data_IF_015771678116
#
_entry.id   IF_015771678116
#
_cell.length_a   1.000
_cell.length_b   1.000
_cell.length_c   1.000
_cell.angle_alpha   90.00
_cell.angle_beta   90.00
_cell.angle_gamma   90.00
#
_symmetry.space_group_name_H-M   'P 1'
#
loop_
_entity.id
_entity.type
_entity.pdbx_description
1 polymer ?
#
# COMPACT_ATOMS: atom_id res chain seq x y z
N UNK A 1 6.91 -64.79 -79.11
CA UNK A 1 7.63 -64.12 -77.27
C UNK A 1 7.07 -62.94 -77.30
N UNK A 2 6.16 -62.93 -76.29
CA UNK A 2 5.49 -61.48 -76.08
C UNK A 2 6.51 -59.92 -75.79
N UNK A 3 6.68 -59.17 -76.14
CA UNK A 3 7.53 -57.80 -75.83
C UNK A 3 6.57 -56.94 -75.10
N UNK A 4 6.25 -56.81 -74.25
CA UNK A 4 5.57 -56.38 -73.12
C UNK A 4 5.89 -54.56 -72.92
N UNK A 5 5.78 -54.04 -73.36
CA UNK A 5 5.96 -52.01 -73.88
C UNK A 5 5.67 -51.85 -72.14
N UNK A 6 6.69 -51.06 -71.70
CA UNK A 6 6.92 -50.84 -70.36
C UNK A 6 6.53 -49.33 -70.15
N UNK A 7 4.87 -48.69 -70.18
CA UNK A 7 5.03 -47.38 -70.56
C UNK A 7 5.58 -46.70 -69.20
N UNK A 8 6.62 -46.09 -69.00
CA UNK A 8 7.11 -45.17 -68.42
C UNK A 8 6.48 -43.57 -68.35
N UNK A 9 5.01 -43.41 -67.82
CA UNK A 9 4.56 -42.11 -67.18
C UNK A 9 5.77 -41.54 -66.64
N UNK A 10 6.11 -39.98 -67.75
CA UNK A 10 6.75 -39.45 -66.98
C UNK A 10 5.96 -38.55 -66.35
N UNK A 11 6.39 -38.82 -64.77
CA UNK A 11 5.88 -37.41 -63.87
C UNK A 11 6.37 -35.76 -64.23
N UNK A 12 5.55 -34.77 -64.91
CA UNK A 12 5.64 -33.53 -64.79
C UNK A 12 5.95 -33.46 -63.45
N UNK A 13 6.99 -32.48 -63.32
CA UNK A 13 6.96 -31.72 -62.02
C UNK A 13 5.71 -30.31 -62.77
N UNK A 14 4.99 -30.57 -61.79
CA UNK A 14 3.78 -29.15 -61.63
C UNK A 14 4.97 -27.68 -60.72
N UNK A 15 5.40 -26.90 -61.78
CA UNK A 15 5.96 -26.00 -60.56
C UNK A 15 5.12 -25.01 -60.02
N UNK A 16 5.80 -24.06 -58.75
CA UNK A 16 4.75 -23.59 -58.07
C UNK A 16 4.36 -22.32 -58.68
N UNK A 17 3.22 -22.27 -58.37
CA UNK A 17 2.62 -20.62 -59.03
C UNK A 17 2.62 -19.69 -58.27
N UNK A 18 3.44 -18.54 -58.50
CA UNK A 18 3.42 -17.03 -57.80
C UNK A 18 2.73 -17.01 -56.95
N UNK A 19 1.30 -17.28 -57.35
CA UNK A 19 -0.05 -17.08 -55.72
C UNK A 19 0.43 -18.15 -54.76
N UNK A 20 1.12 -19.17 -55.11
CA UNK A 20 1.30 -20.43 -54.32
C UNK A 20 2.34 -20.16 -52.84
N UNK A 21 2.93 -19.33 -54.16
CA UNK A 21 4.37 -18.82 -53.25
C UNK A 21 4.23 -17.76 -52.52
N UNK A 22 3.26 -16.42 -52.59
CA UNK A 22 2.54 -15.36 -51.88
C UNK A 22 1.36 -16.25 -50.62
N UNK A 23 0.68 -16.75 -50.71
CA UNK A 23 -0.09 -17.41 -49.92
C UNK A 23 0.65 -18.30 -48.72
N UNK A 24 1.97 -19.03 -49.32
CA UNK A 24 2.42 -19.97 -48.21
C UNK A 24 3.59 -19.06 -47.41
N UNK A 25 4.16 -17.90 -47.84
CA UNK A 25 4.83 -17.01 -47.49
C UNK A 25 3.95 -15.97 -46.88
N UNK A 26 2.84 -15.39 -46.74
CA UNK A 26 1.82 -15.04 -45.87
C UNK A 26 2.03 -15.81 -44.65
N UNK A 27 1.30 -17.20 -45.02
CA UNK A 27 0.58 -17.96 -43.59
C UNK A 27 1.92 -18.48 -42.69
N UNK A 28 3.80 -17.94 -43.41
CA UNK A 28 4.52 -18.18 -42.71
C UNK A 28 4.96 -17.14 -41.93
N UNK A 29 4.69 -16.03 -42.84
CA UNK A 29 4.71 -14.39 -42.15
C UNK A 29 3.85 -14.46 -40.44
N UNK A 30 2.77 -14.80 -40.94
CA UNK A 30 1.56 -15.09 -39.81
C UNK A 30 1.95 -15.95 -38.40
N UNK A 31 2.71 -16.80 -38.83
CA UNK A 31 2.53 -18.15 -37.89
C UNK A 31 4.28 -16.93 -36.94
N UNK A 32 4.84 -16.99 -37.80
CA UNK A 32 6.44 -16.42 -37.11
C UNK A 32 6.01 -15.26 -36.55
N UNK A 33 4.99 -14.37 -36.83
CA UNK A 33 5.12 -13.28 -36.13
C UNK A 33 4.30 -13.88 -34.88
N UNK A 34 2.95 -14.49 -34.68
CA UNK A 34 2.43 -15.15 -33.77
C UNK A 34 3.48 -15.75 -32.53
N UNK A 35 4.15 -16.66 -33.03
CA UNK A 35 5.50 -16.94 -32.10
C UNK A 35 6.28 -15.90 -31.93
N UNK A 36 6.33 -15.22 -32.76
CA UNK A 36 7.49 -14.27 -31.90
C UNK A 36 6.61 -13.28 -30.77
N UNK A 37 5.52 -12.84 -30.89
CA UNK A 37 4.74 -11.97 -29.69
C UNK A 37 4.18 -12.82 -28.62
N UNK A 38 4.48 -14.60 -28.52
CA UNK A 38 3.96 -15.59 -27.57
C UNK A 38 5.21 -15.61 -26.42
N UNK A 39 6.70 -15.37 -27.57
CA UNK A 39 7.73 -15.21 -26.77
C UNK A 39 8.11 -14.06 -25.85
N UNK A 40 8.11 -13.29 -26.81
CA UNK A 40 7.86 -12.01 -25.81
C UNK A 40 7.14 -11.73 -24.85
N UNK A 41 5.89 -12.08 -25.15
CA UNK A 41 5.22 -11.86 -23.79
C UNK A 41 5.12 -13.46 -22.81
N UNK A 42 5.83 -14.45 -22.99
CA UNK A 42 6.42 -15.36 -21.61
C UNK A 42 7.56 -14.31 -21.45
N UNK A 43 8.18 -13.77 -21.96
CA UNK A 43 9.40 -12.79 -21.18
C UNK A 43 9.43 -11.85 -20.33
N UNK A 44 8.06 -11.07 -20.69
CA UNK A 44 7.44 -10.05 -20.10
C UNK A 44 7.13 -10.59 -18.41
N UNK A 45 6.35 -11.94 -18.74
CA UNK A 45 5.54 -12.66 -17.47
C UNK A 45 6.74 -13.20 -16.77
N UNK A 46 7.47 -13.46 -16.94
CA UNK A 46 8.58 -13.95 -16.73
C UNK A 46 8.85 -13.06 -15.57
N UNK A 47 9.49 -11.98 -16.06
CA UNK A 47 9.82 -10.46 -15.45
C UNK A 47 9.40 -10.21 -14.13
N UNK A 48 7.62 -9.82 -14.86
CA UNK A 48 6.51 -9.97 -13.56
C UNK A 48 6.87 -10.94 -12.81
N UNK A 49 6.73 -11.67 -12.79
CA UNK A 49 6.75 -13.20 -11.61
C UNK A 49 8.04 -12.58 -10.93
N UNK A 50 8.84 -12.79 -11.88
CA UNK A 50 10.37 -12.39 -11.22
C UNK A 50 10.20 -11.55 -10.00
N UNK A 51 9.67 -10.28 -10.64
CA UNK A 51 9.37 -8.74 -9.61
C UNK A 51 8.42 -9.12 -8.58
N UNK A 52 7.22 -10.11 -8.54
CA UNK A 52 6.91 -10.16 -7.21
C UNK A 52 7.37 -11.25 -6.62
N UNK A 53 7.85 -12.23 -7.33
CA UNK A 53 8.90 -12.95 -6.16
C UNK A 53 9.62 -12.56 -5.21
N UNK A 54 10.38 -11.37 -5.63
CA UNK A 54 10.94 -10.26 -5.14
C UNK A 54 10.37 -9.22 -3.99
N UNK A 55 9.29 -9.12 -4.36
CA UNK A 55 8.41 -8.41 -3.24
C UNK A 55 8.20 -9.13 -1.87
N UNK A 56 7.67 -10.22 -2.55
CA UNK A 56 6.82 -11.04 -1.31
C UNK A 56 8.23 -11.34 -0.60
N UNK A 57 9.31 -11.32 -1.08
CA UNK A 57 10.82 -12.15 0.00
C UNK A 57 10.84 -10.83 0.76
N UNK A 58 10.79 -9.38 0.19
CA UNK A 58 11.60 -8.29 0.74
C UNK A 58 10.26 -7.88 2.07
N UNK A 59 8.54 -8.33 1.81
CA UNK A 59 7.87 -8.07 2.65
C UNK A 59 8.02 -8.97 3.75
N UNK A 60 8.28 -10.33 3.57
CA UNK A 60 8.68 -11.24 4.59
C UNK A 60 9.76 -10.95 5.28
N UNK A 61 10.70 -10.96 4.85
CA UNK A 61 11.60 -10.34 5.56
C UNK A 61 11.50 -9.88 6.71
N UNK A 62 10.88 -8.21 6.48
CA UNK A 62 10.21 -7.23 7.18
C UNK A 62 9.69 -7.94 8.49
N UNK A 63 8.52 -8.70 8.03
CA UNK A 63 7.56 -8.81 8.69
C UNK A 63 8.07 -10.21 9.86
N UNK A 64 9.06 -10.96 9.21
CA UNK A 64 9.70 -11.92 9.90
C UNK A 64 10.62 -11.09 11.31
N UNK A 65 11.49 -9.87 10.59
CA UNK A 65 11.59 -8.93 12.06
C UNK A 65 10.89 -8.49 12.68
N UNK A 66 9.81 -7.61 12.21
CA UNK A 66 8.74 -7.03 13.00
C UNK A 66 8.23 -8.47 14.32
N UNK A 67 8.05 -9.50 13.53
CA UNK A 67 7.64 -10.40 14.08
C UNK A 67 8.50 -10.93 15.24
N UNK A 68 10.24 -10.50 15.65
CA UNK A 68 11.04 -10.99 16.21
C UNK A 68 11.49 -9.84 17.23
N UNK A 69 10.70 -9.02 17.05
CA UNK A 69 10.79 -7.67 17.92
C UNK A 69 9.85 -7.78 19.35
N UNK A 70 10.13 -7.57 20.78
CA UNK A 70 9.70 -6.97 21.65
C UNK A 70 8.01 -5.97 21.27
N UNK A 71 7.00 -6.46 21.71
CA UNK A 71 5.86 -6.20 22.14
C UNK A 71 6.03 -3.92 21.57
N UNK A 72 6.76 -3.85 22.82
CA UNK A 72 7.41 -2.47 23.06
C UNK A 72 7.32 -2.05 21.43
N UNK A 73 8.62 -2.57 21.84
CA UNK A 73 9.44 -1.63 19.92
C UNK A 73 8.97 -2.08 18.98
N UNK A 74 7.61 -3.00 18.64
CA UNK A 74 7.05 -2.74 17.47
C UNK A 74 6.57 -1.01 17.43
N UNK A 75 7.36 -0.68 16.61
CA UNK A 75 6.22 1.14 16.52
C UNK A 75 7.26 1.58 15.26
N UNK A 76 7.12 2.52 14.31
CA UNK A 76 7.61 2.84 12.85
C UNK A 76 8.45 4.56 13.83
N UNK A 77 9.63 4.84 12.70
CA UNK A 77 10.37 6.07 13.26
C UNK A 77 8.95 7.57 12.73
N UNK A 78 9.01 8.41 13.35
CA UNK A 78 8.04 9.18 13.73
C UNK A 78 6.64 8.29 13.44
N UNK A 79 6.48 7.23 13.84
CA UNK A 79 4.82 6.71 13.84
C UNK A 79 4.32 6.57 15.41
N UNK A 80 2.70 6.42 15.28
CA UNK A 80 2.04 5.93 16.75
C UNK A 80 1.27 4.41 15.92
N UNK A 81 2.22 3.37 17.20
CA UNK A 81 3.20 3.75 18.18
C UNK A 81 4.84 4.17 17.34
N UNK A 82 5.50 5.00 17.90
CA UNK A 82 6.75 5.26 17.50
C UNK A 82 7.74 4.00 17.69
N UNK A 83 8.82 4.04 17.21
CA UNK A 83 9.94 3.06 17.40
C UNK A 83 10.81 2.89 15.76
N UNK A 84 11.41 2.36 15.89
CA UNK A 84 12.90 1.99 14.83
C UNK A 84 12.60 1.47 13.77
N UNK A 85 11.64 1.13 13.21
CA UNK A 85 11.08 0.37 12.09
C UNK A 85 10.64 1.92 10.75
N UNK A 86 11.88 1.89 9.79
CA UNK A 86 11.43 3.07 9.15
C UNK A 86 10.03 3.17 8.15
N UNK A 87 9.30 4.21 7.83
CA UNK A 87 8.06 3.88 7.16
C UNK A 87 8.09 3.71 5.66
N UNK A 88 9.04 4.75 5.10
CA UNK A 88 9.75 4.30 3.89
C UNK A 88 11.00 3.81 3.39
N UNK A 89 10.97 3.04 2.29
CA UNK A 89 12.35 3.17 2.24
C UNK A 89 12.29 2.15 0.66
N UNK A 90 13.74 2.65 0.23
CA UNK A 90 13.52 1.96 -1.29
C UNK A 90 15.02 0.71 -1.05
N UNK A 91 14.44 -0.03 -2.00
CA UNK A 91 15.38 -1.07 -1.85
C UNK A 91 15.83 -1.85 -3.46
N UNK A 92 16.72 -2.62 -3.96
CA UNK A 92 16.94 -2.63 -4.80
C UNK A 92 17.54 -4.31 -4.95
N UNK A 93 16.90 -5.09 -5.48
CA UNK A 93 16.91 -6.77 -5.72
C UNK A 93 16.84 -7.20 -6.89
N UNK A 94 18.24 -7.79 -7.39
CA UNK A 94 17.85 -8.17 -8.82
C UNK A 94 18.01 -7.20 -10.14
N UNK A 95 18.19 -5.92 -9.57
CA UNK A 95 18.33 -5.15 -10.37
C UNK A 95 16.66 -4.03 -10.42
N UNK A 96 16.04 -4.65 -9.94
CA UNK A 96 14.65 -3.90 -9.82
C UNK A 96 14.60 -3.72 -8.47
N UNK A 97 14.28 -2.12 -8.24
CA UNK A 97 13.76 -1.18 -7.77
C UNK A 97 12.33 -1.59 -7.01
N UNK A 98 12.20 -1.69 -5.10
CA UNK A 98 10.45 -1.26 -4.97
C UNK A 98 11.09 -0.37 -3.70
N UNK A 99 9.47 0.06 -3.55
CA UNK A 99 9.67 0.64 -2.03
C UNK A 99 8.84 0.40 -1.25
N UNK A 100 9.25 0.07 0.10
CA UNK A 100 8.77 -1.02 1.03
C UNK A 100 8.42 0.40 1.74
N UNK A 101 6.35 -0.05 2.24
CA UNK A 101 5.88 1.09 3.12
C UNK A 101 5.05 0.15 4.51
N UNK A 102 5.74 0.73 5.85
CA UNK A 102 5.31 0.14 6.84
C UNK A 102 4.22 1.40 7.52
N UNK A 103 3.01 0.30 7.53
CA UNK A 103 2.55 0.98 8.64
C UNK A 103 1.91 0.08 10.31
N UNK A 104 1.95 0.92 11.00
CA UNK A 104 1.62 0.26 12.54
C UNK A 104 0.75 1.02 13.12
N UNK A 105 -0.14 0.66 13.30
CA UNK A 105 -1.26 1.18 14.21
C UNK A 105 -1.66 0.76 15.60
N UNK A 106 -2.09 0.93 16.61
CA UNK A 106 -3.29 0.21 17.09
C UNK A 106 -4.34 -0.21 17.04
N UNK A 107 -4.76 -1.04 17.31
CA UNK A 107 -6.43 -1.18 16.93
C UNK A 107 -7.02 -1.44 17.82
N UNK A 108 -8.54 -0.69 18.02
CA UNK A 108 -9.94 -1.36 18.77
C UNK A 108 -10.27 -2.38 18.81
N UNK A 109 -10.53 -3.81 19.36
CA UNK A 109 -11.11 -4.66 19.09
C UNK A 109 -12.57 -5.03 20.01
N UNK A 110 -13.61 -5.20 18.65
CA UNK A 110 -14.60 -4.90 19.29
C UNK A 110 -15.33 -6.19 20.35
N UNK A 111 -14.52 -7.20 20.76
CA UNK A 111 -14.39 -8.09 21.58
C UNK A 111 -14.47 -7.88 22.70
N UNK A 112 -13.96 -6.94 23.80
CA UNK A 112 -14.78 -6.41 24.72
C UNK A 112 -14.70 -4.91 24.94
N UNK A 113 -15.42 -4.22 23.91
CA UNK A 113 -15.94 -2.92 23.43
C UNK A 113 -15.66 -2.45 22.48
N UNK A 114 -15.67 -1.05 21.87
CA UNK A 114 -14.69 0.03 21.75
C UNK A 114 -15.08 1.58 21.87
N UNK A 115 -14.00 2.22 21.62
CA UNK A 115 -13.81 3.73 22.60
C UNK A 115 -14.54 3.58 23.52
N UNK A 116 -15.36 4.84 23.97
CA UNK A 116 -15.49 5.15 25.00
C UNK A 116 -16.21 4.00 26.11
N UNK A 117 -17.03 2.91 25.84
CA UNK A 117 -17.52 1.17 25.44
C UNK A 117 -16.88 0.31 25.64
N UNK A 118 -15.48 0.74 25.76
CA UNK A 118 -14.63 -0.46 26.24
C UNK A 118 -14.40 -0.87 27.92
N UNK A 119 -14.68 -1.86 27.92
CA UNK A 119 -14.66 -2.72 29.40
C UNK A 119 -13.92 -2.45 30.33
N UNK A 120 -12.12 -1.77 29.53
CA UNK A 120 -11.16 -1.81 30.71
C UNK A 120 -10.38 -0.35 30.18
N UNK A 121 -11.12 0.18 29.36
CA UNK A 121 -11.43 2.09 28.59
C UNK A 121 -9.90 2.01 28.07
N UNK A 122 -9.20 0.88 27.66
CA UNK A 122 -8.00 0.64 26.86
C UNK A 122 -8.00 0.01 25.26
N UNK A 123 -8.48 1.13 24.24
CA UNK A 123 -8.76 0.79 22.97
C UNK A 123 -7.65 0.40 22.29
N UNK A 124 -6.33 0.07 22.63
CA UNK A 124 -5.61 -0.36 21.80
C UNK A 124 -4.95 -1.90 22.00
N UNK A 125 -5.76 -2.46 21.79
CA UNK A 125 -5.97 -4.13 22.09
C UNK A 125 -4.53 -4.60 21.68
N UNK A 126 -4.10 -4.50 20.57
CA UNK A 126 -3.07 -5.00 19.41
C UNK A 126 -2.52 -4.11 18.47
N UNK A 127 -1.12 -4.51 17.83
CA UNK A 127 -0.70 -3.58 16.92
C UNK A 127 -0.87 -4.54 15.83
N UNK A 128 -1.20 -3.51 14.54
CA UNK A 128 -1.39 -4.43 13.36
C UNK A 128 -0.25 -3.34 12.54
N UNK A 129 0.42 -4.43 11.53
CA UNK A 129 1.51 -4.08 10.91
C UNK A 129 1.04 -4.39 9.40
N UNK A 130 1.01 -3.51 8.94
CA UNK A 130 0.92 -3.26 7.44
C UNK A 130 2.22 -3.22 6.34
N UNK A 131 2.34 -3.94 5.51
CA UNK A 131 3.71 -4.00 5.17
C UNK A 131 3.29 -3.98 3.61
N UNK A 132 3.77 -2.92 2.72
CA UNK A 132 3.24 -1.93 1.29
C UNK A 132 4.71 -2.80 0.56
N UNK A 133 4.83 -3.35 -0.04
CA UNK A 133 6.50 -3.34 -1.55
C UNK A 133 5.74 -3.46 -2.71
N UNK A 134 6.07 -1.84 -2.91
CA UNK A 134 5.51 -1.65 -4.75
C UNK A 134 6.57 -1.44 -5.96
N UNK A 135 6.14 -2.06 -7.15
CA UNK A 135 7.64 -1.84 -8.27
C UNK A 135 6.79 -1.41 -9.65
N UNK A 136 7.69 -1.12 -10.30
CA UNK A 136 7.52 -0.93 -11.35
C UNK A 136 7.81 -0.94 -12.25
N UNK A 137 6.80 -1.70 -13.60
CA UNK A 137 7.88 -2.04 -14.82
C UNK A 137 7.13 -2.03 -15.81
N UNK A 138 7.89 -0.86 -16.94
CA UNK A 138 7.04 -0.39 -18.01
C UNK A 138 6.13 0.33 -17.98
N UNK A 139 6.27 1.54 -17.03
CA UNK A 139 5.17 2.10 -16.25
C UNK A 139 4.05 1.71 -15.92
N UNK A 140 3.84 0.63 -15.32
CA UNK A 140 3.20 -0.20 -14.72
C UNK A 140 3.25 -0.36 -13.54
N UNK A 141 3.12 0.14 -12.40
CA UNK A 141 3.01 0.09 -10.75
C UNK A 141 2.61 -1.29 -10.22
N UNK A 142 2.94 -1.82 -9.29
CA UNK A 142 2.27 -2.94 -8.47
C UNK A 142 2.58 -2.84 -7.27
N UNK A 143 1.83 -3.28 -6.44
CA UNK A 143 2.69 -3.75 -4.87
C UNK A 143 1.81 -5.20 -4.64
N UNK A 144 2.46 -5.42 -3.21
CA UNK A 144 2.19 -6.72 -2.86
C UNK A 144 1.79 -6.10 -1.33
N UNK A 145 0.93 -6.45 -0.42
CA UNK A 145 0.48 -6.31 0.83
C UNK A 145 0.67 -7.73 1.90
N UNK A 146 1.23 -7.26 2.84
CA UNK A 146 1.05 -7.91 4.06
C UNK A 146 0.84 -7.78 5.26
N UNK A 147 0.12 -7.68 5.94
CA UNK A 147 -0.96 -7.53 7.37
C UNK A 147 -0.51 -9.06 8.04
N UNK A 148 -0.32 -8.66 9.34
CA UNK A 148 -0.17 -9.04 10.60
C UNK A 148 -0.60 -8.36 11.87
N UNK A 149 -0.99 -9.07 12.87
CA UNK A 149 -1.66 -8.54 14.33
C UNK A 149 -0.53 -8.73 14.97
N UNK A 150 0.23 -8.00 16.09
CA UNK A 150 1.01 -8.19 16.95
C UNK A 150 -0.09 -8.16 18.45
N UNK A 151 0.25 -9.11 19.06
CA UNK A 151 -0.33 -8.97 20.69
C UNK A 151 0.39 -8.51 21.41
N UNK A 152 0.17 -8.01 22.48
CA UNK A 152 0.82 -8.07 24.17
C UNK A 152 1.14 -9.40 24.21
N UNK A 153 2.38 -9.48 25.42
CA UNK A 153 2.30 -10.64 26.53
C UNK A 153 1.92 -10.29 27.62
N UNK A 154 0.48 -10.52 27.85
CA UNK A 154 -0.49 -9.59 28.85
C UNK A 154 -1.49 -9.52 28.55
N UNK A 155 -1.78 -8.03 29.46
CA UNK A 155 -2.55 -7.04 29.71
C UNK A 155 -2.23 -6.02 28.89
N UNK A 156 -3.38 -6.09 27.82
CA UNK A 156 -3.03 -4.40 27.46
C UNK A 156 -2.79 -3.21 28.02
N UNK A 157 -2.37 -2.33 27.37
CA UNK A 157 -1.28 -1.52 28.12
C UNK A 157 -1.45 -0.01 26.80
N UNK A 158 -1.48 1.08 26.81
CA UNK A 158 -1.04 2.26 26.20
C UNK A 158 -0.06 3.14 27.31
N UNK A 159 1.28 3.46 26.49
CA UNK A 159 2.03 4.29 26.79
C UNK A 159 1.62 5.57 26.87
N UNK A 160 0.46 5.92 27.88
CA UNK A 160 0.06 7.46 28.57
C UNK A 160 -0.22 8.23 26.99
N UNK A 161 -1.12 7.32 26.21
CA UNK A 161 -1.40 7.91 25.07
C UNK A 161 -3.44 8.19 24.66
N UNK A 162 -3.55 9.14 24.24
CA UNK A 162 -5.07 9.50 23.80
C UNK A 162 -5.35 8.70 22.24
N UNK A 163 -6.94 8.68 22.28
CA UNK A 163 -7.39 8.47 21.00
C UNK A 163 -7.32 9.40 20.14
N UNK A 164 -6.54 9.77 18.61
CA UNK A 164 -6.86 10.63 18.03
C UNK A 164 -7.83 10.31 16.94
N UNK A 165 -8.85 10.80 16.58
CA UNK A 165 -9.87 10.56 15.68
C UNK A 165 -10.02 11.63 14.28
N UNK A 166 -10.13 11.54 13.10
CA UNK A 166 -10.31 12.02 11.84
C UNK A 166 -11.09 11.46 11.41
N UNK A 167 -12.32 12.49 11.01
CA UNK A 167 -13.64 12.20 9.97
C UNK A 167 -13.03 13.39 8.90
N UNK A 168 -13.52 12.88 7.50
CA UNK A 168 -13.09 13.28 6.39
C UNK A 168 -14.40 13.25 5.56
N UNK A 169 -15.08 14.38 5.23
CA UNK A 169 -16.22 14.10 4.84
C UNK A 169 -16.66 15.61 3.33
N UNK A 170 -17.34 15.00 2.09
CA UNK A 170 -17.48 16.39 1.53
C UNK A 170 -18.84 17.48 1.89
N UNK A 171 -19.00 18.33 1.10
CA UNK A 171 -19.89 19.60 1.30
C UNK A 171 -20.80 19.09 1.58
N UNK A 172 -21.50 17.66 0.94
CA UNK A 172 -22.94 17.32 1.11
C UNK A 172 -23.23 16.42 2.92
N UNK A 173 -21.62 16.26 3.32
CA UNK A 173 -21.41 15.59 4.82
C UNK A 173 -21.46 14.11 4.49
N UNK A 174 -21.15 13.80 2.89
CA UNK A 174 -20.77 12.06 2.49
C UNK A 174 -19.19 12.03 2.81
N UNK A 175 -18.80 10.50 3.58
CA UNK A 175 -17.70 10.34 3.45
C UNK A 175 -16.74 10.23 2.79
N UNK A 176 -15.51 10.81 2.87
CA UNK A 176 -14.71 10.62 1.37
C UNK A 176 -13.66 9.45 1.74
N UNK A 177 -13.70 8.20 1.52
CA UNK A 177 -12.79 7.14 1.63
C UNK A 177 -11.62 7.64 0.71
N UNK A 178 -10.24 7.05 1.15
CA UNK A 178 -9.01 7.17 0.70
C UNK A 178 -8.57 8.57 0.88
N UNK A 179 -9.25 9.85 1.28
CA UNK A 179 -8.30 10.73 1.49
C UNK A 179 -6.83 10.97 2.03
N UNK A 180 -6.32 11.58 1.69
CA UNK A 180 -4.67 11.64 2.27
C UNK A 180 -4.83 12.26 3.69
N UNK A 181 -4.37 12.17 4.47
CA UNK A 181 -4.54 12.65 6.03
C UNK A 181 -2.54 12.59 6.81
N UNK A 182 -1.73 13.96 6.51
CA UNK A 182 -0.68 13.95 7.21
C UNK A 182 -1.17 14.50 8.43
N UNK A 183 -0.44 13.62 9.64
CA UNK A 183 -0.51 13.69 11.04
C UNK A 183 0.69 14.14 11.28
N UNK A 184 0.96 15.46 12.04
CA UNK A 184 2.64 15.81 12.37
C UNK A 184 2.40 16.29 13.87
N UNK A 185 3.26 16.32 14.52
CA UNK A 185 3.45 16.83 15.76
C UNK A 185 5.01 16.53 15.69
N UNK A 186 5.77 17.93 16.03
CA UNK A 186 7.32 17.94 15.70
C UNK A 186 7.96 18.87 17.02
N UNK A 187 6.76 18.59 18.10
CA UNK A 187 7.04 18.59 19.53
C UNK A 187 7.25 17.61 20.56
N UNK A 188 6.53 16.45 19.98
CA UNK A 188 6.62 15.29 20.52
C UNK A 188 7.91 14.56 20.46
N UNK A 189 8.50 13.78 21.51
CA UNK A 189 9.43 12.94 21.67
C UNK A 189 8.90 11.54 21.69
N UNK A 190 9.20 10.28 20.45
CA UNK A 190 9.92 10.82 19.38
C UNK A 190 8.86 11.87 18.65
N UNK A 191 9.40 12.76 17.59
CA UNK A 191 8.67 13.40 16.47
C UNK A 191 7.49 12.83 16.22
N UNK A 192 6.26 13.28 15.38
CA UNK A 192 5.24 12.48 14.81
C UNK A 192 5.13 12.86 13.41
N UNK A 193 5.07 11.95 12.51
CA UNK A 193 4.87 12.28 10.88
C UNK A 193 4.67 11.09 10.34
N UNK A 194 3.05 11.28 10.12
CA UNK A 194 2.35 10.12 9.35
C UNK A 194 2.06 10.81 8.70
N UNK A 195 1.76 9.50 7.54
CA UNK A 195 0.60 9.65 5.81
C UNK A 195 0.36 8.86 6.32
N UNK A 196 -1.28 8.83 6.34
CA UNK A 196 -2.51 7.47 6.22
C UNK A 196 -3.19 7.70 5.01
N UNK A 197 -4.46 6.93 4.82
CA UNK A 197 -5.79 7.68 4.72
C UNK A 197 -6.98 6.93 5.34
N UNK A 198 -7.73 7.74 4.95
CA UNK A 198 -9.13 7.78 5.31
C UNK A 198 -10.01 6.04 4.79
N UNK A 199 -10.94 5.10 5.43
CA UNK A 199 -11.04 3.89 5.77
C UNK A 199 -12.23 4.64 4.90
N UNK A 200 -13.28 3.27 4.45
CA UNK A 200 -14.52 3.42 3.57
C UNK A 200 -15.36 4.05 4.28
N UNK A 201 -15.28 4.94 5.58
CA UNK A 201 -16.49 5.91 6.55
C UNK A 201 -15.77 6.94 6.39
N UNK A 202 -14.55 7.89 6.07
CA UNK A 202 -14.10 8.44 5.73
C UNK A 202 -12.91 8.78 6.95
N UNK A 203 -12.79 7.96 7.72
CA UNK A 203 -12.23 7.95 9.23
C UNK A 203 -10.70 7.57 8.96
N UNK A 204 -10.07 8.49 9.98
CA UNK A 204 -8.87 7.76 10.44
C UNK A 204 -9.22 7.90 11.82
N UNK A 205 -8.07 6.69 12.62
CA UNK A 205 -8.47 6.49 14.08
C UNK A 205 -7.13 6.13 14.70
N UNK A 206 -6.57 6.79 15.25
CA UNK A 206 -4.92 6.47 15.84
C UNK A 206 -5.39 6.44 17.34
N UNK A 207 -5.49 5.33 17.81
CA UNK A 207 -5.57 4.64 19.93
C UNK A 207 -3.62 5.09 19.97
N UNK A 208 -3.89 5.06 21.59
CA UNK A 208 -2.10 5.19 21.91
C UNK A 208 -1.53 6.46 21.50
N UNK A 209 -1.93 7.70 20.18
CA UNK A 209 -1.25 8.76 20.59
C UNK A 209 -0.60 9.61 21.28
N UNK A 210 0.51 9.86 21.48
CA UNK A 210 1.13 10.20 22.85
C UNK A 210 0.38 11.65 22.98
N UNK A 211 0.35 11.74 24.22
CA UNK A 211 -0.90 13.10 24.93
C UNK A 211 0.52 14.04 24.73
N UNK A 212 -0.01 14.89 23.77
CA UNK A 212 0.57 16.55 23.11
C UNK A 212 -0.29 17.19 22.56
N UNK A 213 -0.40 19.05 22.88
CA UNK A 213 -0.74 19.66 22.27
C UNK A 213 0.03 19.63 20.71
N UNK A 214 -1.09 20.62 19.78
CA UNK A 214 0.05 20.89 18.30
C UNK A 214 0.40 19.51 17.24
N UNK A 215 -0.70 19.23 17.80
CA UNK A 215 -1.05 17.93 16.44
C UNK A 215 -1.75 18.83 15.45
N UNK A 216 -0.59 18.64 14.22
CA UNK A 216 -0.80 19.55 12.92
C UNK A 216 -1.43 18.04 12.26
N UNK A 217 -3.04 18.72 11.27
CA UNK A 217 -3.36 17.56 10.39
C UNK A 217 -3.78 18.39 9.24
N UNK A 218 -3.30 17.34 8.12
CA UNK A 218 -3.68 18.15 6.84
C UNK A 218 -4.36 17.12 6.39
N UNK A 219 -5.34 17.28 5.27
CA UNK A 219 -6.32 16.86 5.06
C UNK A 219 -6.18 16.74 3.12
N UNK A 220 -6.39 16.20 1.94
CA UNK A 220 -6.35 16.38 0.70
C UNK A 220 -6.84 15.24 0.25
N UNK A 221 -7.63 15.45 -0.94
CA UNK A 221 -7.75 14.20 -2.04
C UNK A 221 -7.96 15.23 -3.68
N UNK A 222 -7.52 14.03 -4.66
CA UNK A 222 -7.87 14.27 -5.76
C UNK A 222 -9.34 14.83 -6.16
N UNK A 223 -9.08 15.94 -6.91
CA UNK A 223 -10.39 16.69 -7.38
C UNK A 223 -11.39 17.16 -5.77
N UNK A 224 -10.84 17.44 -4.91
CA UNK A 224 -10.93 17.84 -3.56
C UNK A 224 -10.24 19.69 -3.43
N UNK A 225 -10.72 19.99 -2.33
CA UNK A 225 -9.99 21.00 -1.42
C UNK A 225 -8.82 20.13 -0.59
N UNK A 226 -8.18 21.51 -0.19
CA UNK A 226 -7.59 21.03 0.98
C UNK A 226 -7.93 21.72 2.57
N UNK A 227 -8.23 20.76 3.39
CA UNK A 227 -8.08 21.26 5.09
C UNK A 227 -6.73 20.73 5.70
N UNK A 228 -6.76 21.71 6.45
CA UNK A 228 -5.65 21.72 7.27
C UNK A 228 -5.99 22.36 8.92
N UNK A 229 -5.14 22.12 9.75
CA UNK A 229 -5.15 23.19 11.12
C UNK A 229 -3.70 24.44 11.12
N UNK A 230 -4.29 24.76 11.98
CA UNK A 230 -3.58 26.19 11.93
C UNK A 230 -2.96 26.31 13.13
N UNK A 231 -1.76 27.06 13.27
CA UNK A 231 -0.89 27.58 14.65
C UNK A 231 -1.48 28.95 14.87
N UNK A 232 -1.76 29.03 16.62
CA UNK A 232 -1.96 30.55 17.34
C UNK A 232 -1.13 31.33 16.93
N UNK A 233 -1.00 32.16 16.32
CA UNK A 233 0.08 33.59 16.83
C UNK A 233 -0.31 34.91 16.95
N UNK A 234 0.42 35.79 16.76
CA UNK A 234 0.28 37.36 17.02
C UNK A 234 -0.76 37.76 16.12
N UNK A 235 -1.11 37.23 14.62
CA UNK A 235 -1.72 37.93 13.82
C UNK A 235 -3.08 36.84 14.16
N UNK A 236 -3.38 35.60 14.53
CA UNK A 236 -4.45 34.34 14.58
C UNK A 236 -4.24 33.59 15.48
N UNK A 237 -4.44 35.04 16.90
CA UNK A 237 -4.39 34.03 18.57
C UNK A 237 -5.45 32.83 18.44
N UNK A 238 -6.35 32.90 17.62
CA UNK A 238 -7.68 32.12 17.91
C UNK A 238 -7.59 31.40 16.90
N UNK A 239 -6.96 29.89 16.60
CA UNK A 239 -7.21 29.53 14.73
C UNK A 239 -8.60 28.53 14.95
N UNK A 240 -9.00 28.35 13.99
CA UNK A 240 -10.40 27.56 13.81
C UNK A 240 -10.04 27.24 11.96
N UNK A 241 -9.82 25.91 12.31
CA UNK A 241 -9.56 24.75 13.13
C UNK A 241 -8.23 24.69 13.66
N UNK A 242 -8.09 25.33 15.18
CA UNK A 242 -6.29 24.99 15.38
C UNK A 242 -6.27 23.93 15.71
N UNK A 243 -4.79 23.91 16.27
CA UNK A 243 -4.44 21.94 16.07
C UNK A 243 -4.59 21.77 16.85
N UNK A 244 -4.82 20.24 17.35
CA UNK A 244 -5.15 19.44 18.36
C UNK A 244 -4.68 19.19 19.03
N UNK A 245 -5.67 18.99 20.56
CA UNK A 245 -4.64 18.19 21.34
C UNK A 245 -4.87 16.76 21.90
N UNK A 246 -3.52 15.86 22.18
CA UNK A 246 -3.93 14.43 22.47
C UNK A 246 -4.08 14.80 24.44
N UNK A 247 -5.14 13.94 25.05
CA UNK A 247 -5.10 13.80 26.41
C UNK A 247 -4.82 12.30 26.28
N UNK A 248 -3.98 11.93 27.53
CA UNK A 248 -4.03 10.23 27.77
C UNK A 248 -5.43 10.04 28.43
N UNK A 249 -6.19 8.70 27.86
CA UNK A 249 -7.08 8.15 28.23
C UNK A 249 -8.28 8.91 27.63
N UNK A 250 -8.18 9.90 27.16
CA UNK A 250 -9.74 10.71 25.85
C UNK A 250 -9.42 10.10 24.90
N UNK A 251 -10.56 10.69 24.47
CA UNK A 251 -10.43 11.11 22.63
C UNK A 251 -10.78 11.94 22.40
N UNK A 252 -9.92 12.60 20.74
CA UNK A 252 -9.80 13.50 20.62
C UNK A 252 -10.90 13.86 19.20
N UNK A 253 -11.40 14.40 18.96
CA UNK A 253 -12.34 14.19 17.47
C UNK A 253 -12.09 15.23 16.94
N UNK A 254 -11.50 15.15 15.51
CA UNK A 254 -11.78 16.68 14.20
C UNK A 254 -12.28 15.96 13.34
N UNK A 255 -13.07 17.43 12.77
CA UNK A 255 -13.93 16.78 11.13
C UNK A 255 -13.35 18.02 10.45
N UNK A 256 -13.24 17.27 9.25
CA UNK A 256 -12.41 18.36 7.94
C UNK A 256 -13.94 17.79 6.57
N UNK A 257 -13.88 19.51 6.24
CA UNK A 257 -14.81 19.42 5.37
C UNK A 257 -14.32 19.24 3.73
N UNK A 258 -13.92 18.77 2.64
CA UNK A 258 -12.70 19.11 1.64
C UNK A 258 -13.82 19.17 0.58
#
# INVERSE_FOLDING_TARGET
MLFKIKNRKQKVASGLSLVDVIIATAFIAIVFTALAGAFLSAIELSAHQKARIGAVAISNQRMELIRNLPYDDVGTVSGIPGGNIPQNENISLNGINYTRRVLIQYVDDPKDGTGALDTNGLTADYKRVKIETSWTIKGNTRSNILISNIVPKGIETVAGGGTLIINVFDALGSPIPSADVSIINSITNPPISINTFTDINGRVTFPGSPSASSYEIIVTNSGYSTAQTYYADTANPNPNPGHLTVIAGDTTVSSFSI
#
